data_IF_217038404874
#
_entry.id   IF_217038404874
#
_cell.length_a   1.000
_cell.length_b   1.000
_cell.length_c   1.000
_cell.angle_alpha   90.00
_cell.angle_beta   90.00
_cell.angle_gamma   90.00
#
_symmetry.space_group_name_H-M   'P 1'
#
loop_
_entity.id
_entity.type
_entity.pdbx_description
1 polymer ?
#
# COMPACT_ATOMS: atom_id res chain seq x y z
N UNK A 1 -27.23 -3.82 -10.94
CA UNK A 1 -28.80 -3.00 -10.80
C UNK A 1 -29.06 -2.72 -9.75
N UNK A 2 -28.57 -2.69 -8.60
CA UNK A 2 -29.05 -2.52 -7.13
C UNK A 2 -27.86 -0.69 -7.20
N UNK A 3 -26.94 -0.68 -8.16
CA UNK A 3 -26.31 0.88 -7.25
C UNK A 3 -26.75 1.85 -7.94
N UNK A 4 -28.14 2.14 -8.95
CA UNK A 4 -28.24 3.17 -9.90
C UNK A 4 -29.84 3.06 -8.59
N UNK A 5 -30.45 2.41 -8.05
CA UNK A 5 -31.11 2.30 -7.10
C UNK A 5 -31.19 3.27 -6.02
N UNK A 6 -30.42 3.17 -5.33
CA UNK A 6 -29.55 3.97 -4.64
C UNK A 6 -29.86 5.75 -4.92
N UNK A 7 -28.90 5.80 -6.35
CA UNK A 7 -28.96 7.38 -6.55
C UNK A 7 -30.23 7.89 -6.51
N UNK A 8 -30.57 7.16 -7.13
CA UNK A 8 -32.33 7.42 -7.76
C UNK A 8 -33.11 8.17 -6.22
N UNK A 9 -33.13 6.97 -5.30
CA UNK A 9 -33.31 7.04 -4.20
C UNK A 9 -33.29 8.79 -3.64
N UNK A 10 -31.76 8.28 -3.91
CA UNK A 10 -30.59 9.83 -2.81
C UNK A 10 -31.39 11.72 -3.55
N UNK A 11 -31.18 11.39 -4.62
CA UNK A 11 -31.42 12.31 -5.45
C UNK A 11 -33.19 12.36 -5.66
N UNK A 12 -34.06 12.18 -5.14
CA UNK A 12 -35.50 12.04 -4.65
C UNK A 12 -35.54 12.59 -3.84
N UNK A 13 -34.77 12.60 -2.89
CA UNK A 13 -35.03 13.10 -0.94
C UNK A 13 -34.03 14.53 -0.85
N UNK A 14 -33.16 14.40 -2.20
CA UNK A 14 -32.47 15.78 -1.58
C UNK A 14 -32.73 17.00 -2.47
N UNK A 15 -32.94 17.93 -1.53
CA UNK A 15 -33.81 19.60 -1.62
C UNK A 15 -32.08 20.03 -2.19
N UNK A 16 -31.04 19.50 -3.30
CA UNK A 16 -30.01 19.95 -3.74
C UNK A 16 -29.41 19.18 -5.33
N UNK A 17 -28.59 19.78 -5.64
CA UNK A 17 -27.81 19.53 -6.80
C UNK A 17 -28.19 17.66 -7.21
N UNK A 18 -28.63 17.12 -8.13
CA UNK A 18 -28.24 16.02 -8.44
C UNK A 18 -27.00 15.24 -8.87
N UNK A 19 -26.97 14.32 -7.98
CA UNK A 19 -25.61 13.47 -7.59
C UNK A 19 -25.35 12.24 -8.52
N UNK A 20 -23.87 11.93 -9.22
CA UNK A 20 -24.14 10.65 -9.95
C UNK A 20 -23.43 9.64 -8.85
N UNK A 21 -23.81 8.09 -9.21
CA UNK A 21 -23.45 7.32 -8.70
C UNK A 21 -21.98 7.07 -8.02
N UNK A 22 -20.93 7.19 -9.07
CA UNK A 22 -19.84 7.67 -8.81
C UNK A 22 -19.51 8.90 -7.55
N UNK A 23 -20.00 9.87 -7.46
CA UNK A 23 -20.04 11.08 -6.69
C UNK A 23 -20.59 10.19 -5.16
N UNK A 24 -21.35 9.32 -5.22
CA UNK A 24 -22.35 8.69 -3.91
C UNK A 24 -20.88 8.19 -3.57
N UNK A 25 -20.23 7.27 -4.41
CA UNK A 25 -19.46 6.03 -3.64
C UNK A 25 -18.35 6.52 -3.19
N UNK A 26 -17.71 7.65 -3.95
CA UNK A 26 -16.80 8.69 -3.76
C UNK A 26 -16.82 9.02 -2.14
N UNK A 27 -18.23 9.55 -1.78
CA UNK A 27 -18.48 10.68 -1.08
C UNK A 27 -18.38 9.18 0.37
N UNK A 28 -19.03 8.18 0.12
CA UNK A 28 -18.42 7.13 0.89
C UNK A 28 -17.76 6.56 1.63
N UNK A 29 -16.67 6.09 0.27
CA UNK A 29 -14.94 5.82 1.04
C UNK A 29 -14.31 6.85 1.36
N UNK A 30 -14.97 8.46 1.47
CA UNK A 30 -13.77 9.53 2.14
C UNK A 30 -14.29 9.24 3.23
N UNK A 31 -15.56 9.18 3.75
CA UNK A 31 -16.30 9.20 5.17
C UNK A 31 -16.02 8.04 6.05
N UNK A 32 -15.14 6.66 4.92
CA UNK A 32 -15.01 5.47 5.56
C UNK A 32 -13.31 6.10 6.10
N UNK A 33 -13.07 6.39 4.96
CA UNK A 33 -11.68 6.47 5.56
C UNK A 33 -11.26 7.11 6.58
N UNK A 34 -12.01 8.62 6.86
CA UNK A 34 -11.87 9.60 7.75
C UNK A 34 -12.20 9.25 8.99
N UNK A 35 -13.60 8.04 9.50
CA UNK A 35 -13.46 7.38 10.66
C UNK A 35 -12.49 6.72 10.67
N UNK A 36 -12.03 5.68 10.12
CA UNK A 36 -10.91 4.55 10.03
C UNK A 36 -9.52 5.36 10.79
N UNK A 37 -9.29 6.86 10.63
CA UNK A 37 -8.18 7.30 11.03
C UNK A 37 -8.65 8.22 12.19
N UNK A 38 -9.85 8.42 12.07
CA UNK A 38 -10.32 9.27 13.87
C UNK A 38 -10.03 7.86 14.66
N UNK A 39 -10.78 6.61 14.31
CA UNK A 39 -10.25 5.54 15.15
C UNK A 39 -8.72 4.83 15.29
N UNK A 40 -7.89 5.05 14.40
CA UNK A 40 -6.66 4.78 14.66
C UNK A 40 -5.86 5.75 15.27
N UNK A 41 -6.27 6.90 15.13
CA UNK A 41 -6.23 8.20 16.16
C UNK A 41 -6.44 7.95 17.67
N UNK A 42 -7.58 7.60 17.85
CA UNK A 42 -8.15 7.27 19.01
C UNK A 42 -7.26 5.90 19.79
N UNK A 43 -7.00 4.89 18.96
CA UNK A 43 -6.37 3.97 19.54
C UNK A 43 -5.00 4.22 20.14
N UNK A 44 -4.19 4.94 18.99
CA UNK A 44 -2.72 6.09 19.61
C UNK A 44 -2.91 6.65 21.05
N UNK A 45 -3.97 7.60 20.60
CA UNK A 45 -3.83 8.28 22.09
C UNK A 45 -4.16 7.75 23.44
N UNK A 46 -4.97 6.65 23.47
CA UNK A 46 -5.68 5.34 24.71
C UNK A 46 -4.23 4.72 24.77
N UNK A 47 -3.29 4.09 24.11
CA UNK A 47 -1.99 3.40 24.20
C UNK A 47 -1.06 4.72 24.29
N UNK A 48 -1.07 5.67 24.13
CA UNK A 48 -0.06 6.88 24.47
C UNK A 48 0.33 7.17 25.74
N UNK A 49 1.20 6.29 26.54
CA UNK A 49 1.70 6.64 27.88
C UNK A 49 2.83 7.09 28.37
N UNK A 50 2.10 8.91 27.80
CA UNK A 50 2.99 9.95 28.15
C UNK A 50 2.82 10.88 28.65
N UNK A 51 1.91 10.22 29.99
CA UNK A 51 1.87 10.90 31.13
C UNK A 51 0.62 12.60 31.35
N UNK A 52 0.03 12.00 30.38
CA UNK A 52 -1.02 13.58 30.51
C UNK A 52 -2.82 12.68 30.79
N UNK A 53 -3.32 13.61 31.07
CA UNK A 53 -4.76 13.31 31.39
C UNK A 53 -5.61 13.03 30.10
N UNK A 54 -6.00 11.41 30.03
CA UNK A 54 -6.80 10.97 29.40
C UNK A 54 -8.12 11.66 28.24
N UNK A 55 -8.32 12.42 27.56
CA UNK A 55 -9.17 13.16 27.44
C UNK A 55 -10.57 11.96 26.86
N UNK A 56 -11.73 12.10 26.95
CA UNK A 56 -12.34 10.94 26.25
C UNK A 56 -12.68 11.32 24.89
N UNK A 57 -13.14 10.37 23.93
CA UNK A 57 -13.76 10.81 22.74
C UNK A 57 -14.81 11.14 23.15
N UNK A 58 -15.57 11.83 22.63
CA UNK A 58 -17.14 12.88 22.81
C UNK A 58 -18.14 12.06 21.86
N UNK A 59 -18.88 12.16 22.22
CA UNK A 59 -20.41 10.94 21.93
C UNK A 59 -19.80 9.94 20.53
N UNK A 60 -20.72 8.97 20.60
CA UNK A 60 -20.98 7.70 19.45
C UNK A 60 -21.40 8.78 18.00
N UNK A 61 -20.12 8.31 17.17
CA UNK A 61 -20.29 8.55 15.68
C UNK A 61 -21.55 7.74 14.82
N UNK A 62 -22.33 8.68 13.96
CA UNK A 62 -23.13 7.91 13.59
C UNK A 62 -23.04 6.88 12.46
N UNK A 63 -21.82 6.81 12.39
CA UNK A 63 -20.89 5.92 11.25
C UNK A 63 -20.83 4.48 11.84
N UNK A 64 -20.41 4.77 13.33
CA UNK A 64 -20.39 3.92 14.27
C UNK A 64 -21.42 2.73 14.01
N UNK A 65 -23.21 3.49 14.09
CA UNK A 65 -23.80 2.56 13.84
C UNK A 65 -24.28 1.77 12.59
N UNK A 66 -23.92 2.43 12.15
CA UNK A 66 -23.73 1.51 10.94
C UNK A 66 -23.01 0.49 9.92
N UNK A 67 -21.68 1.12 10.68
CA UNK A 67 -20.32 0.15 10.39
C UNK A 67 -20.70 -1.17 11.53
N UNK A 68 -21.24 -1.08 12.64
CA UNK A 68 -21.74 -2.25 13.90
C UNK A 68 -23.26 -2.70 13.18
N UNK A 69 -23.72 -2.26 12.78
CA UNK A 69 -25.01 -3.31 11.68
C UNK A 69 -24.74 -4.04 10.83
N UNK A 70 -23.53 -4.06 9.69
CA UNK A 70 -23.19 -4.85 8.95
C UNK A 70 -22.78 -5.75 9.66
N UNK A 71 -23.27 -6.79 10.35
CA UNK A 71 -22.64 -8.23 10.48
C UNK A 71 -22.69 -8.90 10.07
N UNK A 72 -22.10 -8.70 9.04
CA UNK A 72 -21.55 -10.22 8.03
C UNK A 72 -20.81 -11.49 8.59
N UNK A 73 -21.40 -12.35 9.21
CA UNK A 73 -20.86 -13.11 9.31
C UNK A 73 -20.15 -13.74 8.16
N UNK A 74 -18.55 -13.98 8.16
CA UNK A 74 -17.91 -15.00 6.96
C UNK A 74 -17.15 -15.66 8.03
N UNK A 75 -17.92 -17.22 7.59
CA UNK A 75 -17.46 -18.41 8.21
C UNK A 75 -16.24 -18.81 7.93
N UNK A 76 -15.43 -19.36 8.52
CA UNK A 76 -14.31 -20.23 8.51
C UNK A 76 -13.16 -19.13 7.79
N UNK A 77 -13.26 -17.75 8.46
CA UNK A 77 -12.13 -17.07 8.50
C UNK A 77 -11.43 -17.20 9.78
N UNK A 78 -10.39 -17.43 9.66
CA UNK A 78 -9.04 -17.56 10.94
C UNK A 78 -8.50 -15.53 10.60
N UNK A 79 -8.61 -15.10 11.06
CA UNK A 79 -8.06 -13.54 11.43
C UNK A 79 -6.97 -13.73 12.12
N UNK A 80 -5.81 -12.85 12.01
CA UNK A 80 -4.30 -13.33 12.05
C UNK A 80 -4.20 -12.74 13.54
N UNK A 81 -5.35 -11.74 14.05
CA UNK A 81 -5.62 -11.78 15.81
C UNK A 81 -6.58 -12.20 16.10
N UNK A 82 -6.88 -13.39 15.39
CA UNK A 82 -8.01 -14.72 16.50
C UNK A 82 -7.08 -15.70 17.41
N UNK A 83 -7.45 -14.81 18.66
CA UNK A 83 -6.31 -15.99 19.56
C UNK A 83 -7.64 -16.90 19.54
N UNK A 84 -7.40 -17.98 19.40
CA UNK A 84 -8.37 -19.36 19.71
C UNK A 84 -8.24 -19.32 21.36
N UNK A 85 -9.98 -18.85 21.62
CA UNK A 85 -10.35 -19.23 23.35
C UNK A 85 -10.69 -20.75 22.78
N UNK A 86 -9.40 -21.74 23.25
CA UNK A 86 -9.92 -22.78 23.53
C UNK A 86 -10.27 -22.87 24.97
N UNK A 87 -11.49 -23.10 24.50
CA UNK A 87 -12.60 -23.98 25.82
C UNK A 87 -12.30 -25.17 26.46
N UNK A 88 -11.76 -25.01 27.59
CA UNK A 88 -11.94 -26.32 28.16
C UNK A 88 -11.20 -27.43 28.04
N UNK A 89 -9.67 -27.57 28.58
CA UNK A 89 -9.05 -28.52 29.67
C UNK A 89 -7.96 -28.24 29.83
N UNK A 90 -8.13 -27.51 31.24
CA UNK A 90 -6.84 -27.30 32.08
C UNK A 90 -6.20 -28.93 32.50
N UNK A 91 -4.91 -29.24 32.90
CA UNK A 91 -4.06 -29.67 34.04
C UNK A 91 -3.40 -29.01 34.47
N UNK A 92 -3.86 -28.48 35.49
CA UNK A 92 -3.13 -27.63 36.49
C UNK A 92 -1.37 -28.14 36.52
N UNK A 93 -0.76 -27.24 36.56
CA UNK A 93 0.49 -27.10 37.50
C UNK A 93 1.15 -25.43 37.95
N UNK A 94 1.23 -25.37 38.96
CA UNK A 94 1.03 -24.15 39.60
C UNK A 94 2.67 -23.30 39.32
N UNK A 95 2.91 -22.07 39.46
CA UNK A 95 3.38 -21.47 40.24
C UNK A 95 4.23 -20.46 39.43
N UNK A 96 3.79 -18.81 39.64
CA UNK A 96 5.12 -17.99 39.48
C UNK A 96 4.95 -16.99 38.72
N UNK A 97 4.11 -16.19 38.12
CA UNK A 97 4.86 -14.21 37.77
C UNK A 97 5.80 -14.35 38.59
N UNK A 98 6.49 -12.84 38.10
CA UNK A 98 6.05 -12.32 36.94
C UNK A 98 7.00 -11.39 36.36
N UNK A 99 6.18 -10.72 35.12
CA UNK A 99 6.62 -9.02 34.86
C UNK A 99 7.91 -8.81 34.02
N UNK A 100 8.04 -8.91 32.60
CA UNK A 100 8.90 -7.58 32.35
C UNK A 100 8.86 -7.12 31.01
N UNK A 101 8.07 -6.44 30.64
CA UNK A 101 8.11 -5.88 29.15
C UNK A 101 9.75 -5.73 28.88
N UNK A 102 10.19 -5.65 27.32
CA UNK A 102 10.27 -4.33 26.08
C UNK A 102 11.07 -5.07 24.78
N UNK A 103 10.39 -4.83 23.79
CA UNK A 103 10.83 -3.55 23.00
C UNK A 103 12.20 -3.71 22.13
N UNK A 104 11.87 -3.73 21.41
CA UNK A 104 13.11 -3.00 20.47
C UNK A 104 12.69 -2.75 19.10
N UNK A 105 12.25 -1.94 18.72
CA UNK A 105 12.53 -1.01 17.22
C UNK A 105 12.31 0.67 18.01
N UNK A 106 13.68 1.26 17.77
CA UNK A 106 13.96 2.47 17.77
C UNK A 106 14.12 3.29 16.40
N UNK A 107 13.41 3.44 15.42
CA UNK A 107 13.88 4.44 14.55
C UNK A 107 14.59 5.57 14.92
N UNK A 108 15.50 6.02 14.28
CA UNK A 108 16.67 7.24 14.40
C UNK A 108 15.84 8.87 13.76
N UNK A 109 16.05 9.59 14.77
CA UNK A 109 16.48 10.65 14.17
C UNK A 109 18.12 11.29 14.81
N UNK A 110 18.37 12.05 13.78
CA UNK A 110 19.97 12.40 13.25
C UNK A 110 20.53 13.61 14.63
N UNK A 111 21.77 13.36 15.50
CA UNK A 111 22.56 14.45 15.93
C UNK A 111 23.70 14.24 16.41
N UNK A 112 24.48 15.45 16.04
CA UNK A 112 25.99 15.75 15.74
C UNK A 112 26.57 15.69 17.28
N UNK A 113 27.79 15.24 16.66
CA UNK A 113 29.12 15.36 17.53
C UNK A 113 29.37 15.67 19.11
N UNK A 114 29.94 15.05 19.39
CA UNK A 114 30.19 14.06 20.80
C UNK A 114 31.47 13.44 21.40
N UNK A 115 32.14 13.37 21.30
CA UNK A 115 33.36 12.20 21.64
C UNK A 115 32.97 11.75 23.40
N UNK A 116 33.28 11.23 23.62
CA UNK A 116 33.04 10.57 24.75
C UNK A 116 34.26 9.29 25.24
N UNK A 117 35.23 9.09 26.08
CA UNK A 117 36.26 8.21 26.02
C UNK A 117 35.02 7.13 27.30
N UNK A 118 35.35 6.09 27.20
CA UNK A 118 34.83 4.90 27.93
C UNK A 118 36.61 4.22 28.60
N UNK A 119 36.54 4.84 30.44
CA UNK A 119 37.24 4.41 31.16
C UNK A 119 37.54 2.70 31.11
N UNK A 120 38.87 1.98 31.23
CA UNK A 120 38.72 0.56 31.26
C UNK A 120 38.65 0.63 33.09
N UNK A 121 38.12 -0.56 33.48
CA UNK A 121 37.77 -0.95 34.73
C UNK A 121 38.34 -2.46 34.79
N UNK A 122 39.87 -2.32 35.57
CA UNK A 122 40.69 -3.33 36.30
C UNK A 122 40.24 -4.77 37.06
N UNK A 123 40.19 -5.19 36.77
CA UNK A 123 39.71 -6.86 37.68
C UNK A 123 40.77 -7.26 38.43
N UNK A 124 41.22 -7.17 39.08
CA UNK A 124 42.17 -7.99 40.56
C UNK A 124 42.00 -8.93 40.56
N UNK A 125 42.94 -9.91 40.54
CA UNK A 125 42.64 -11.17 40.94
C UNK A 125 43.56 -11.55 42.13
N UNK A 126 43.03 -11.68 43.39
CA UNK A 126 43.44 -11.79 44.41
C UNK A 126 43.65 -14.36 44.35
N UNK A 127 44.83 -14.11 44.98
CA UNK A 127 45.64 -15.72 45.29
C UNK A 127 45.13 -15.97 46.55
N UNK A 128 44.44 -17.43 46.78
CA UNK A 128 44.95 -17.61 48.39
C UNK A 128 45.09 -19.60 47.79
N UNK A 129 45.91 -19.91 48.62
CA UNK A 129 46.43 -21.19 48.39
C UNK A 129 45.67 -22.34 49.40
N UNK A 130 45.60 -23.63 48.70
CA UNK A 130 45.23 -24.94 49.53
C UNK A 130 45.55 -26.31 49.24
N UNK A 131 46.56 -27.14 49.26
CA UNK A 131 46.58 -28.50 49.03
C UNK A 131 45.70 -29.81 49.91
N UNK A 132 45.51 -30.32 48.73
CA UNK A 132 45.20 -31.44 49.65
C UNK A 132 43.86 -32.57 48.38
N UNK A 133 44.46 -33.53 48.36
CA UNK A 133 44.08 -34.94 47.72
C UNK A 133 43.28 -35.19 46.85
N UNK A 134 43.76 -36.45 45.98
CA UNK A 134 43.24 -37.02 44.59
C UNK A 134 41.94 -37.84 44.70
N UNK A 135 41.41 -37.76 43.87
CA UNK A 135 40.35 -38.56 44.06
C UNK A 135 39.69 -39.05 42.55
N UNK A 136 39.77 -39.81 41.59
CA UNK A 136 39.66 -39.60 40.59
C UNK A 136 37.96 -40.45 40.57
N UNK A 137 37.22 -39.78 39.93
CA UNK A 137 35.48 -40.57 39.19
C UNK A 137 34.99 -39.11 38.87
N UNK A 138 35.02 -39.08 37.37
CA UNK A 138 33.28 -38.85 36.87
C UNK A 138 33.28 -37.38 36.25
N UNK A 139 33.09 -37.16 35.02
CA UNK A 139 32.26 -36.07 34.29
C UNK A 139 32.81 -34.70 34.19
N UNK A 140 33.57 -34.52 33.11
CA UNK A 140 34.01 -33.12 32.27
C UNK A 140 32.72 -32.39 31.96
N UNK A 141 31.99 -31.73 33.45
CA UNK A 141 31.12 -30.80 32.93
C UNK A 141 31.97 -29.58 32.14
N UNK A 142 30.90 -29.55 30.64
CA UNK A 142 31.39 -28.54 29.79
C UNK A 142 30.96 -27.30 30.73
N UNK A 143 31.51 -26.31 30.92
CA UNK A 143 31.06 -24.81 31.31
C UNK A 143 29.91 -24.27 30.43
N UNK A 144 28.51 -24.31 31.37
CA UNK A 144 27.14 -23.80 30.82
C UNK A 144 27.67 -22.52 30.04
N UNK A 145 28.67 -21.91 30.24
CA UNK A 145 29.09 -20.60 29.56
C UNK A 145 29.55 -20.62 28.12
N UNK A 146 29.99 -21.90 27.77
CA UNK A 146 29.96 -21.83 26.00
C UNK A 146 28.71 -22.52 25.33
N UNK A 147 27.71 -22.89 25.90
CA UNK A 147 26.70 -23.09 24.93
C UNK A 147 25.72 -22.22 24.85
N UNK A 148 25.71 -20.63 26.23
CA UNK A 148 24.93 -19.78 25.79
C UNK A 148 25.40 -18.99 24.61
N UNK A 149 26.87 -18.74 24.14
CA UNK A 149 27.75 -17.82 23.53
C UNK A 149 26.91 -18.36 22.04
N UNK A 150 27.32 -19.72 21.84
CA UNK A 150 27.04 -20.50 20.58
C UNK A 150 25.60 -20.29 20.15
N UNK A 151 24.46 -20.15 20.90
CA UNK A 151 23.35 -19.82 21.00
C UNK A 151 22.92 -18.40 20.69
N UNK A 152 23.09 -17.39 21.00
CA UNK A 152 23.40 -16.00 20.94
C UNK A 152 23.61 -15.52 19.32
N UNK A 153 25.08 -16.24 19.07
CA UNK A 153 25.61 -16.08 17.91
C UNK A 153 24.76 -16.72 16.68
N UNK A 154 24.25 -17.73 16.74
CA UNK A 154 23.22 -18.46 15.69
C UNK A 154 22.29 -17.39 15.50
N UNK A 155 21.64 -17.19 16.62
CA UNK A 155 20.31 -15.71 16.81
C UNK A 155 20.84 -15.11 16.03
N UNK A 156 22.23 -14.33 16.08
CA UNK A 156 22.35 -13.39 15.57
C UNK A 156 22.64 -13.08 14.23
N UNK A 157 23.52 -14.42 13.45
CA UNK A 157 23.49 -14.58 12.17
C UNK A 157 22.36 -14.51 11.61
N UNK A 158 21.28 -15.74 11.79
CA UNK A 158 20.13 -15.93 11.40
C UNK A 158 19.38 -14.72 11.75
N UNK A 159 19.41 -13.35 12.11
CA UNK A 159 18.95 -12.03 12.22
C UNK A 159 19.38 -11.15 10.60
N UNK A 160 21.12 -10.99 10.81
CA UNK A 160 21.75 -10.94 9.86
C UNK A 160 21.21 -10.99 8.64
N UNK A 161 21.23 -12.25 8.28
CA UNK A 161 21.10 -13.20 7.13
C UNK A 161 18.87 -12.56 6.76
N UNK A 162 18.21 -12.17 7.64
CA UNK A 162 16.81 -11.65 7.58
C UNK A 162 16.63 -10.48 6.68
N UNK A 163 17.68 -9.79 7.64
CA UNK A 163 17.52 -8.02 7.67
C UNK A 163 18.40 -8.06 5.95
N UNK A 164 19.62 -9.08 5.51
CA UNK A 164 20.17 -8.90 3.95
C UNK A 164 18.86 -9.46 3.42
N UNK A 165 18.14 -10.30 3.30
CA UNK A 165 16.89 -10.91 2.60
C UNK A 165 16.07 -9.72 2.69
N UNK A 166 15.61 -8.66 3.65
CA UNK A 166 14.72 -8.11 3.72
C UNK A 166 15.10 -6.94 2.70
N UNK A 167 16.47 -6.01 2.96
CA UNK A 167 17.12 -5.70 2.40
C UNK A 167 17.26 -5.60 0.93
N UNK A 168 17.85 -7.11 0.42
CA UNK A 168 17.67 -7.43 -1.02
C UNK A 168 16.05 -6.97 -2.05
N UNK A 169 14.73 -7.70 -0.81
CA UNK A 169 13.60 -7.57 -1.58
C UNK A 169 13.30 -6.10 -1.78
N UNK A 170 14.02 -5.17 -1.08
CA UNK A 170 13.64 -3.58 -0.96
C UNK A 170 14.01 -3.23 -1.98
N UNK A 171 15.48 -3.61 -2.46
CA UNK A 171 15.62 -3.06 -3.67
C UNK A 171 15.41 -3.53 -5.20
N UNK A 172 14.71 -5.14 -5.12
CA UNK A 172 14.25 -5.13 -5.88
C UNK A 172 12.83 -4.77 -6.28
N UNK A 173 11.80 -4.48 -4.96
CA UNK A 173 10.94 -3.89 -5.17
C UNK A 173 10.94 -2.31 -5.14
N UNK A 174 11.96 -1.34 -5.45
CA UNK A 174 12.00 -0.25 -5.67
C UNK A 174 12.36 0.01 -7.27
N UNK A 175 13.30 -1.04 -7.74
CA UNK A 175 13.56 -1.40 -9.16
C UNK A 175 12.15 -1.48 -9.69
N UNK A 176 11.52 -2.42 -9.32
CA UNK A 176 10.34 -2.86 -9.97
C UNK A 176 9.31 -1.82 -9.89
N UNK A 177 9.04 -0.95 -9.05
CA UNK A 177 8.46 0.43 -8.73
C UNK A 177 9.26 1.10 -10.21
N UNK A 178 10.32 1.13 -10.13
CA UNK A 178 11.13 2.62 -11.04
C UNK A 178 10.93 2.06 -12.55
N UNK A 179 10.59 1.22 -13.03
CA UNK A 179 10.58 0.28 -14.31
C UNK A 179 8.76 0.93 -14.86
N UNK A 180 7.97 0.17 -13.54
CA UNK A 180 6.62 0.48 -13.37
C UNK A 180 6.35 2.21 -14.01
N UNK A 181 6.94 2.66 -13.50
CA UNK A 181 6.94 4.18 -13.63
C UNK A 181 7.49 4.41 -15.13
N UNK A 182 8.71 4.32 -15.13
CA UNK A 182 8.94 4.34 -16.42
C UNK A 182 7.77 3.89 -17.83
N UNK A 183 8.01 2.93 -17.65
CA UNK A 183 6.82 2.04 -18.49
C UNK A 183 5.39 3.16 -18.67
N UNK A 184 5.40 3.70 -18.06
CA UNK A 184 3.79 4.61 -17.60
C UNK A 184 3.79 5.58 -18.44
N UNK A 185 5.10 6.28 -17.79
CA UNK A 185 5.38 7.34 -18.73
C UNK A 185 5.72 7.45 -20.24
N UNK A 186 6.54 6.46 -20.48
CA UNK A 186 6.54 5.69 -22.04
C UNK A 186 5.67 5.27 -22.49
N UNK A 187 4.47 5.15 -21.75
CA UNK A 187 2.96 4.30 -22.58
C UNK A 187 1.87 6.10 -22.49
N UNK A 188 2.09 6.68 -22.13
CA UNK A 188 1.38 8.08 -21.67
C UNK A 188 2.00 9.10 -23.21
N UNK A 189 3.40 9.36 -23.19
CA UNK A 189 4.05 9.68 -24.74
C UNK A 189 3.28 8.82 -26.08
N UNK A 190 3.35 7.51 -25.57
CA UNK A 190 3.01 6.83 -27.12
C UNK A 190 1.66 7.10 -27.41
N UNK A 191 0.42 7.10 -26.34
CA UNK A 191 -0.37 7.46 -26.76
C UNK A 191 -0.89 9.04 -27.32
N UNK A 192 -0.21 10.19 -26.51
CA UNK A 192 -0.21 11.48 -27.38
C UNK A 192 0.59 11.32 -28.81
N UNK A 193 1.45 10.54 -29.17
CA UNK A 193 1.75 10.51 -30.55
C UNK A 193 0.72 9.63 -31.01
N UNK A 194 0.42 8.57 -31.24
CA UNK A 194 -1.38 8.12 -31.36
C UNK A 194 -1.67 9.05 -32.29
N UNK A 195 -2.62 9.31 -30.72
CA UNK A 195 -3.69 11.04 -31.20
C UNK A 195 -2.97 12.16 -32.29
N UNK A 196 -1.74 12.11 -32.25
CA UNK A 196 -1.17 13.09 -33.66
C UNK A 196 -1.35 12.39 -34.64
N UNK A 197 -0.74 11.04 -34.77
CA UNK A 197 -1.01 10.00 -36.08
C UNK A 197 -2.62 10.30 -36.74
N UNK A 198 -3.30 10.01 -35.55
CA UNK A 198 -4.74 9.58 -36.03
C UNK A 198 -5.37 11.34 -36.62
N UNK A 199 -4.94 12.17 -35.70
CA UNK A 199 -5.25 13.86 -36.17
C UNK A 199 -5.20 13.79 -37.99
N UNK A 200 -3.65 13.40 -37.92
CA UNK A 200 -3.35 13.54 -39.43
C UNK A 200 -3.97 13.04 -40.35
N UNK A 201 -3.67 11.68 -39.94
CA UNK A 201 -5.02 10.55 -40.97
C UNK A 201 -6.40 11.42 -41.14
N UNK A 202 -6.76 11.44 -40.26
CA UNK A 202 -7.97 12.41 -40.51
C UNK A 202 -8.09 13.77 -41.13
N UNK A 203 -6.98 14.55 -41.56
CA UNK A 203 -6.93 15.62 -41.77
C UNK A 203 -6.66 15.10 -43.26
N UNK A 204 -5.27 14.06 -43.48
CA UNK A 204 -5.63 13.25 -44.90
C UNK A 204 -6.50 13.11 -45.77
N UNK A 205 -7.25 12.29 -45.23
CA UNK A 205 -8.92 11.95 -45.15
C UNK A 205 -9.49 12.70 -45.67
N UNK A 206 -9.69 14.05 -45.14
CA UNK A 206 -10.67 15.25 -45.32
C UNK A 206 -9.90 16.02 -46.74
N UNK A 207 -8.87 16.04 -46.98
CA UNK A 207 -8.17 16.62 -48.10
C UNK A 207 -8.61 15.85 -49.36
N UNK A 208 -8.37 14.20 -49.18
CA UNK A 208 -8.94 13.50 -50.23
C UNK A 208 -9.98 13.66 -50.71
N UNK A 209 -11.01 13.62 -50.00
CA UNK A 209 -12.55 13.51 -50.02
C UNK A 209 -12.35 14.97 -50.79
N UNK A 210 -12.12 15.87 -50.62
CA UNK A 210 -12.39 17.27 -50.73
C UNK A 210 -12.18 17.57 -52.56
N UNK A 211 -10.74 16.75 -52.69
CA UNK A 211 -9.89 16.54 -53.71
C UNK A 211 -10.85 15.78 -54.81
N UNK A 212 -11.46 14.20 -54.35
CA UNK A 212 -12.36 13.94 -54.85
C UNK A 212 -13.49 14.51 -55.42
N UNK A 213 -14.12 15.56 -54.52
CA UNK A 213 -15.25 16.25 -54.90
C UNK A 213 -15.33 17.55 -55.91
N UNK A 214 -14.13 17.89 -55.77
CA UNK A 214 -13.30 18.87 -57.09
C UNK A 214 -12.99 18.28 -58.18
N UNK A 215 -12.60 17.12 -58.47
CA UNK A 215 -12.24 16.13 -59.61
C UNK A 215 -14.01 16.05 -60.08
N UNK A 216 -14.95 15.55 -59.23
CA UNK A 216 -16.17 15.15 -59.88
C UNK A 216 -17.24 16.36 -60.71
N UNK A 217 -16.95 17.73 -59.89
CA UNK A 217 -17.78 18.92 -60.29
C UNK A 217 -16.60 19.45 -61.45
N UNK A 218 -15.23 18.90 -61.54
CA UNK A 218 -15.03 19.62 -62.49
C UNK A 218 -15.23 18.92 -64.22
N UNK A 219 -15.55 17.74 -63.94
CA UNK A 219 -15.93 16.67 -64.85
C UNK A 219 -17.51 16.91 -65.25
N UNK A 220 -18.34 17.35 -64.48
CA UNK A 220 -19.45 17.91 -64.66
C UNK A 220 -19.71 19.03 -65.43
N UNK A 221 -18.67 20.08 -65.05
CA UNK A 221 -18.56 20.91 -65.87
C UNK A 221 -17.98 21.18 -67.52
N UNK A 222 -17.43 19.98 -67.36
CA UNK A 222 -16.47 19.58 -68.74
C UNK A 222 -17.83 19.17 -69.83
N UNK A 223 -18.63 18.48 -69.19
CA UNK A 223 -19.62 17.17 -69.51
C UNK A 223 -20.70 18.15 -70.17
N UNK A 224 -21.18 19.37 -69.17
CA UNK A 224 -22.26 20.66 -69.67
C UNK A 224 -21.56 21.38 -70.51
N UNK A 225 -20.27 21.79 -70.90
CA UNK A 225 -19.59 22.64 -72.04
C UNK A 225 -19.78 21.37 -72.88
N UNK A 226 -19.63 20.30 -73.02
CA UNK A 226 -19.76 19.56 -74.26
C UNK A 226 -21.03 19.79 -74.60
N UNK A 227 -21.82 19.01 -74.04
CA UNK A 227 -23.72 19.15 -74.38
C UNK A 227 -24.25 20.43 -75.04
N UNK A 228 -23.34 21.36 -74.51
CA UNK A 228 -24.24 23.05 -75.26
C UNK A 228 -23.17 23.07 -76.41
N UNK A 229 -21.81 22.67 -76.76
CA UNK A 229 -21.39 22.75 -78.04
C UNK A 229 -22.04 22.11 -78.96
N UNK A 230 -22.52 20.82 -78.86
CA UNK A 230 -23.52 19.88 -79.86
C UNK A 230 -25.17 20.23 -79.69
N UNK A 231 -25.62 20.84 -78.64
CA UNK A 231 -26.88 21.16 -78.70
C UNK A 231 -26.71 22.71 -79.77
N UNK A 232 -25.72 23.59 -79.71
CA UNK A 232 -25.33 24.80 -80.76
C UNK A 232 -25.32 24.46 -82.44
N UNK A 233 -24.52 23.19 -82.39
CA UNK A 233 -24.30 22.28 -83.72
C UNK A 233 -25.78 21.93 -83.84
N UNK A 234 -26.33 21.34 -83.46
CA UNK A 234 -27.58 20.72 -83.79
C UNK A 234 -28.71 22.02 -84.17
N UNK A 235 -28.83 22.89 -83.48
CA UNK A 235 -29.48 24.39 -84.30
C UNK A 235 -28.94 24.83 -85.38
N UNK A 236 -28.21 25.04 -85.92
CA UNK A 236 -27.25 25.63 -86.98
C UNK A 236 -27.28 24.67 -88.37
N UNK A 237 -27.70 23.32 -88.36
CA UNK A 237 -27.89 22.14 -89.12
C UNK A 237 -29.17 22.32 -89.59
#
# INVERSE_FOLDING_TARGET
>A
MKEHALTKEFNAVSEHSNRSTEQLKKCWDNLKNRRKRELSQEKKERMATGGGPYVPPKDDHPMDDILNNVAIEIADTVDSDAIALVDGIMPNMDSDQPSSLKKDETDTVPLEGGVFLISEIHIVMEEDRGIGNICPTRTRAVPYYTARGTAIERELEARLERNKKIAANEQEIHLVRWEEHTLKVEEQRLKVEEQMIRKKIADIELETVLAQMIRKKIADIELETVLAKLKKIRENC
#
